data_IF_416482663537
#
_entry.id   IF_416482663537
#
_cell.length_a   1.000
_cell.length_b   1.000
_cell.length_c   1.000
_cell.angle_alpha   90.00
_cell.angle_beta   90.00
_cell.angle_gamma   90.00
#
_symmetry.space_group_name_H-M   'P 1'
#
loop_
_entity.id
_entity.type
_entity.pdbx_description
1 polymer ?
#
# COMPACT_ATOMS: atom_id res chain seq x y z
N UNK A 1 1.45 -8.63 15.02
CA UNK A 1 2.45 -7.97 13.71
C UNK A 1 1.47 -9.01 12.94
N UNK A 2 0.80 -8.28 11.48
CA UNK A 2 0.75 -9.01 10.69
C UNK A 2 1.85 -10.40 9.81
N UNK A 3 1.45 -10.95 8.72
CA UNK A 3 2.36 -11.54 8.60
C UNK A 3 2.80 -10.81 7.17
N UNK A 4 4.00 -10.20 6.72
CA UNK A 4 3.93 -9.38 5.22
C UNK A 4 4.51 -10.49 4.40
N UNK A 5 3.57 -10.68 3.25
CA UNK A 5 4.25 -11.29 1.98
C UNK A 5 4.39 -10.24 1.13
N UNK A 6 6.04 -10.40 1.25
CA UNK A 6 7.03 -9.70 -0.05
C UNK A 6 7.01 -10.73 -0.48
N UNK A 7 6.32 -9.99 -1.94
CA UNK A 7 6.68 -10.61 -3.66
C UNK A 7 8.20 -9.85 -4.28
N UNK A 8 8.68 -11.16 -4.12
CA UNK A 8 10.05 -10.32 -5.27
C UNK A 8 9.94 -11.03 -6.82
N UNK A 9 10.34 -10.33 -7.18
CA UNK A 9 10.46 -11.17 -8.99
C UNK A 9 12.39 -10.95 -9.31
N UNK A 10 12.72 -12.36 -8.72
CA UNK A 10 14.00 -12.21 -9.16
C UNK A 10 14.39 -12.50 -10.56
N UNK A 11 15.74 -11.73 -10.95
CA UNK A 11 16.21 -11.72 -12.16
C UNK A 11 17.37 -13.01 -11.64
N UNK A 12 16.80 -14.13 -12.45
CA UNK A 12 18.00 -15.31 -12.88
C UNK A 12 19.08 -15.29 -11.64
N UNK A 13 18.81 -15.98 -10.43
CA UNK A 13 19.73 -16.99 -9.35
C UNK A 13 19.49 -16.52 -8.02
N UNK A 14 18.80 -16.89 -7.31
CA UNK A 14 19.03 -17.05 -6.21
C UNK A 14 17.56 -18.03 -5.59
N UNK A 15 17.53 -18.78 -4.57
CA UNK A 15 16.89 -20.20 -4.23
C UNK A 15 16.23 -18.99 -3.15
N UNK A 16 15.16 -18.88 -3.02
CA UNK A 16 14.05 -19.49 -1.69
C UNK A 16 12.38 -20.14 -2.30
N UNK A 17 11.88 -21.25 -2.15
CA UNK A 17 10.91 -21.63 -1.75
C UNK A 17 9.67 -21.04 -1.61
N UNK A 18 8.83 -20.52 -2.68
CA UNK A 18 7.36 -20.47 -2.54
C UNK A 18 6.91 -20.23 -4.03
N UNK A 19 6.99 -21.20 -4.83
CA UNK A 19 6.59 -20.87 -6.28
C UNK A 19 4.82 -20.90 -6.71
N UNK A 20 4.72 -19.79 -6.67
CA UNK A 20 3.80 -19.61 -8.18
C UNK A 20 4.23 -19.25 -9.48
N UNK A 21 5.19 -19.92 -10.06
CA UNK A 21 6.07 -19.88 -11.35
C UNK A 21 7.30 -19.42 -11.34
N UNK A 22 8.40 -19.65 -11.96
CA UNK A 22 10.27 -18.69 -11.95
C UNK A 22 9.86 -17.61 -12.08
N UNK A 23 9.04 -16.61 -11.60
CA UNK A 23 9.44 -15.45 -11.69
C UNK A 23 8.79 -15.16 -10.68
N UNK A 24 8.16 -15.46 -9.61
CA UNK A 24 7.38 -15.01 -8.30
C UNK A 24 7.97 -15.98 -7.03
N UNK A 25 8.83 -15.08 -6.34
CA UNK A 25 8.66 -15.39 -4.86
C UNK A 25 8.45 -14.63 -3.54
N UNK A 26 7.24 -15.63 -2.76
CA UNK A 26 6.44 -15.16 -1.81
C UNK A 26 7.68 -15.51 -0.49
N UNK A 27 7.87 -14.76 0.41
CA UNK A 27 8.59 -14.81 1.83
C UNK A 27 8.01 -14.28 2.89
N UNK A 28 7.26 -15.01 3.51
CA UNK A 28 6.78 -15.02 5.25
C UNK A 28 8.04 -14.66 6.30
N UNK A 29 8.20 -13.07 6.03
CA UNK A 29 9.08 -12.69 6.77
C UNK A 29 8.44 -11.30 7.37
N UNK A 30 9.53 -10.62 8.36
CA UNK A 30 9.46 -9.15 8.58
C UNK A 30 10.17 -7.86 7.75
N UNK A 31 9.10 -6.84 7.25
CA UNK A 31 9.75 -6.40 6.11
C UNK A 31 10.98 -5.52 6.58
N UNK A 32 11.04 -5.46 7.57
CA UNK A 32 12.39 -4.51 8.49
C UNK A 32 13.65 -5.67 8.41
N UNK A 33 13.24 -6.82 8.25
CA UNK A 33 14.40 -7.91 7.99
C UNK A 33 14.94 -8.47 6.10
N UNK A 34 14.17 -7.87 5.15
CA UNK A 34 14.66 -7.77 4.28
C UNK A 34 16.11 -7.57 4.11
N UNK A 35 16.97 -8.59 4.27
CA UNK A 35 17.95 -8.98 4.90
C UNK A 35 19.34 -8.21 3.73
N UNK A 36 19.30 -8.15 2.39
CA UNK A 36 19.66 -7.80 1.08
C UNK A 36 19.61 -6.77 0.89
N UNK A 37 20.93 -5.46 1.06
CA UNK A 37 20.61 -4.21 0.81
C UNK A 37 20.29 -3.94 -1.18
N UNK A 38 20.05 -3.48 -1.62
CA UNK A 38 19.86 -2.70 -2.96
C UNK A 38 19.22 -4.22 -4.12
N UNK A 39 18.46 -4.77 -3.73
CA UNK A 39 17.86 -6.03 -3.73
C UNK A 39 16.67 -5.85 -5.23
N UNK A 40 16.16 -4.71 -4.94
CA UNK A 40 15.24 -4.51 -5.40
C UNK A 40 15.23 -2.99 -6.24
N UNK A 41 14.67 -3.00 -7.84
CA UNK A 41 14.68 -2.19 -8.96
C UNK A 41 13.23 -1.20 -8.89
N UNK A 42 12.40 -1.93 -8.33
CA UNK A 42 11.39 -1.11 -7.60
C UNK A 42 10.68 -2.14 -6.52
N UNK A 43 9.86 -0.87 -5.45
CA UNK A 43 9.14 -1.15 -4.32
C UNK A 43 7.87 -0.62 -4.30
N UNK A 44 6.78 -2.04 -4.13
CA UNK A 44 5.62 -1.19 -3.75
C UNK A 44 5.09 -1.72 -2.38
N UNK A 45 3.96 -1.02 -1.76
CA UNK A 45 3.57 -0.68 -0.46
C UNK A 45 2.50 -0.69 -0.66
N UNK A 46 1.22 -1.42 -0.18
CA UNK A 46 -0.51 -1.19 0.03
C UNK A 46 -0.69 -1.32 1.02
N UNK A 47 -1.57 -0.49 1.75
CA UNK A 47 -1.92 -0.65 3.11
C UNK A 47 -1.52 -1.28 4.12
N UNK A 48 0.34 -0.96 4.35
CA UNK A 48 1.23 -0.98 5.33
C UNK A 48 1.44 0.36 6.14
N UNK A 49 1.36 1.34 5.55
CA UNK A 49 2.23 2.42 6.15
C UNK A 49 1.27 2.76 6.96
N UNK A 50 -0.25 2.66 7.51
CA UNK A 50 -0.91 2.46 7.94
C UNK A 50 -0.79 2.10 9.74
N UNK A 51 -0.43 0.99 9.91
CA UNK A 51 0.07 -0.02 10.70
C UNK A 51 1.48 0.40 11.17
N UNK A 52 2.10 0.96 10.58
CA UNK A 52 3.53 1.45 11.00
C UNK A 52 3.30 2.27 12.55
N UNK A 53 2.32 3.16 11.88
CA UNK A 53 2.33 4.31 12.90
C UNK A 53 3.95 5.64 13.08
N UNK A 54 3.11 6.74 13.37
CA UNK A 54 4.19 8.23 13.22
C UNK A 54 5.46 7.79 13.48
N UNK A 55 5.85 7.35 14.93
CA UNK A 55 7.29 7.29 15.35
C UNK A 55 7.64 6.51 14.87
N UNK A 56 7.37 5.36 13.91
CA UNK A 56 8.83 4.14 13.08
C UNK A 56 8.37 4.67 11.70
N UNK A 57 8.17 5.92 11.03
CA UNK A 57 7.36 6.15 9.62
C UNK A 57 8.99 6.38 9.36
N UNK A 58 10.15 6.97 10.20
CA UNK A 58 11.84 7.12 9.68
C UNK A 58 12.35 5.22 9.03
N UNK A 59 11.99 4.70 10.39
CA UNK A 59 12.25 3.38 10.10
C UNK A 59 11.66 2.52 9.20
N UNK A 60 10.10 2.65 8.42
CA UNK A 60 9.39 1.94 7.29
C UNK A 60 10.47 2.65 6.59
N UNK A 61 10.56 3.86 5.79
CA UNK A 61 11.22 4.15 4.84
C UNK A 61 12.57 3.77 4.67
N UNK A 62 13.41 3.80 5.49
CA UNK A 62 15.03 3.43 5.54
C UNK A 62 14.93 1.80 5.14
N UNK A 63 14.07 0.99 5.98
CA UNK A 63 14.15 -0.15 4.94
C UNK A 63 14.05 -0.25 3.96
N UNK A 64 12.96 0.51 3.54
CA UNK A 64 12.67 0.45 1.64
C UNK A 64 13.80 1.29 1.18
N UNK A 65 14.66 1.86 1.48
CA UNK A 65 15.53 2.71 1.08
C UNK A 65 16.78 2.00 0.94
N UNK A 66 16.98 1.60 2.03
CA UNK A 66 18.36 0.07 1.67
C UNK A 66 17.73 -1.12 0.83
N UNK A 67 16.83 -1.73 0.77
CA UNK A 67 16.18 -2.43 -0.01
C UNK A 67 16.25 -2.12 -1.43
N UNK A 68 16.37 -0.62 -1.47
CA UNK A 68 15.96 -0.31 -2.93
C UNK A 68 17.52 -0.24 -3.50
N UNK A 69 17.72 -0.27 -5.06
CA UNK A 69 19.00 0.17 -5.77
C UNK A 69 19.00 1.76 -5.88
N UNK A 70 20.45 2.03 -6.77
CA UNK A 70 20.36 3.68 -7.10
C UNK A 70 19.41 3.71 -8.04
N UNK A 71 18.92 4.57 -8.54
CA UNK A 71 17.81 4.67 -9.50
C UNK A 71 16.63 4.33 -9.31
N UNK A 72 16.42 3.07 -8.41
CA UNK A 72 14.96 2.86 -8.26
C UNK A 72 13.87 3.82 -7.73
N UNK A 73 12.74 2.86 -8.14
CA UNK A 73 11.58 3.93 -7.85
C UNK A 73 10.73 3.01 -6.46
N UNK A 74 10.03 3.31 -5.54
CA UNK A 74 8.79 3.02 -4.54
C UNK A 74 7.74 3.55 -4.54
N UNK A 75 6.71 2.97 -5.12
CA UNK A 75 5.42 3.54 -4.78
C UNK A 75 4.69 2.95 -2.89
N UNK A 76 4.33 3.95 -2.72
CA UNK A 76 3.80 4.09 -1.09
C UNK A 76 1.97 3.93 -1.34
N UNK A 77 1.51 3.32 -0.99
CA UNK A 77 -0.22 3.65 -0.95
C UNK A 77 -0.31 3.22 0.36
N UNK A 78 -0.93 4.52 0.51
CA UNK A 78 -1.78 4.17 2.09
C UNK A 78 -2.44 4.84 2.67
N UNK A 79 -3.73 5.02 3.42
CA UNK A 79 -4.22 5.91 4.11
C UNK A 79 -3.85 7.06 4.86
N UNK A 80 -4.45 8.05 4.65
CA UNK A 80 -3.69 9.11 5.14
C UNK A 80 -4.98 10.25 6.11
N UNK A 81 -4.65 10.88 7.27
CA UNK A 81 -5.71 11.84 7.84
C UNK A 81 -5.40 13.39 7.12
N UNK A 82 -6.13 13.66 6.92
CA UNK A 82 -6.81 15.55 6.91
C UNK A 82 -6.13 16.32 8.07
N UNK A 83 -4.84 17.36 7.08
CA UNK A 83 -4.37 18.30 8.43
C UNK A 83 -4.91 19.32 9.01
N UNK A 84 -6.41 19.18 9.07
CA UNK A 84 -7.12 20.07 10.06
C UNK A 84 -7.46 19.43 11.31
N UNK A 85 -7.79 18.37 11.40
CA UNK A 85 -8.32 17.48 12.57
C UNK A 85 -6.93 17.77 13.19
N UNK A 86 -6.68 17.76 14.20
CA UNK A 86 -5.20 17.46 15.25
C UNK A 86 -4.77 16.12 14.61
N UNK A 87 -3.62 16.09 13.92
CA UNK A 87 -3.19 14.66 13.98
C UNK A 87 -3.46 13.62 14.90
N UNK A 88 -4.08 12.52 14.72
CA UNK A 88 -4.45 12.07 15.77
C UNK A 88 -3.53 10.98 16.66
N UNK A 89 -2.25 11.83 16.54
CA UNK A 89 -1.50 11.02 17.70
C UNK A 89 -1.84 10.44 18.58
N UNK A 90 -2.00 9.12 19.00
CA UNK A 90 -1.79 8.82 20.32
C UNK A 90 -1.72 9.20 21.99
N UNK A 91 -2.24 10.21 22.11
CA UNK A 91 -1.77 11.67 22.97
C UNK A 91 -2.61 10.46 24.24
N UNK A 92 -1.46 10.64 25.00
CA UNK A 92 -1.95 9.22 25.92
C UNK A 92 -2.81 9.09 26.91
N UNK A 93 -3.64 10.31 26.40
CA UNK A 93 -4.87 10.29 27.54
C UNK A 93 -6.55 10.57 26.48
N UNK A 94 -6.37 9.95 25.38
CA UNK A 94 -7.26 10.06 24.42
C UNK A 94 -7.84 8.31 24.74
N UNK A 95 -9.32 8.45 25.30
CA UNK A 95 -10.37 7.11 25.33
C UNK A 95 -10.11 6.32 23.63
N UNK A 96 -10.34 5.52 23.53
CA UNK A 96 -10.02 4.63 22.09
C UNK A 96 -11.72 4.64 21.72
N UNK A 97 -10.97 5.01 20.43
CA UNK A 97 -12.34 4.93 19.41
C UNK A 97 -12.55 4.07 19.13
N UNK A 98 -13.28 3.59 18.33
CA UNK A 98 -14.50 2.17 17.94
C UNK A 98 -13.30 1.60 16.71
N UNK A 99 -12.64 2.34 16.26
CA UNK A 99 -11.59 1.63 15.14
C UNK A 99 -10.66 0.57 16.56
N UNK A 100 -10.12 1.75 17.31
CA UNK A 100 -8.64 1.35 18.22
C UNK A 100 -9.54 0.05 19.25
N UNK A 101 -10.59 0.34 19.09
CA UNK A 101 -11.06 -1.14 19.96
C UNK A 101 -11.47 -2.43 19.37
N UNK A 102 -12.12 -2.39 17.87
CA UNK A 102 -12.77 -3.13 17.40
C UNK A 102 -12.10 -3.86 16.26
N UNK A 103 -11.42 -3.08 15.50
CA UNK A 103 -11.08 -2.78 14.37
C UNK A 103 -9.21 -3.17 14.05
N UNK A 104 -8.39 -1.72 13.81
CA UNK A 104 -7.42 -1.51 14.39
C UNK A 104 -6.59 -0.98 15.37
N UNK A 105 -6.62 -2.12 16.84
CA UNK A 105 -5.95 -1.52 17.10
C UNK A 105 -4.54 -0.41 17.48
N UNK A 106 -3.64 -1.06 16.67
CA UNK A 106 -2.50 -0.95 16.54
C UNK A 106 -2.32 0.41 15.11
N UNK A 107 -3.80 0.31 14.67
CA UNK A 107 -3.48 1.20 13.09
C UNK A 107 -3.51 2.63 13.79
N UNK A 108 -2.20 3.57 12.89
CA UNK A 108 -2.47 4.87 13.83
C UNK A 108 -2.81 5.39 11.76
N UNK A 109 -3.70 6.23 11.37
CA UNK A 109 -3.24 7.28 10.47
C UNK A 109 -2.19 8.66 10.61
N UNK A 110 -1.46 9.01 10.05
CA UNK A 110 -1.16 9.93 9.62
C UNK A 110 -0.83 10.84 8.79
N UNK A 111 -0.78 12.66 8.82
CA UNK A 111 -1.23 12.89 7.62
C UNK A 111 -0.34 12.63 6.37
N UNK A 112 -0.40 13.17 5.27
CA UNK A 112 0.75 13.09 4.32
C UNK A 112 1.87 13.42 4.39
N UNK A 113 1.78 15.05 4.70
CA UNK A 113 2.86 15.54 4.90
C UNK A 113 3.93 15.00 6.04
N UNK A 114 3.83 14.33 6.73
CA UNK A 114 4.21 14.02 7.71
C UNK A 114 4.64 12.49 7.31
N UNK A 115 4.32 11.63 6.49
CA UNK A 115 4.73 10.80 5.75
C UNK A 115 5.75 11.18 4.84
N UNK A 116 5.63 12.18 3.81
CA UNK A 116 6.64 12.78 2.91
C UNK A 116 8.00 13.37 3.51
N UNK A 117 7.48 14.14 4.46
CA UNK A 117 8.51 14.55 5.45
C UNK A 117 9.68 13.86 6.04
N UNK A 118 9.43 12.15 6.22
CA UNK A 118 9.98 11.17 7.11
C UNK A 118 10.38 10.45 5.71
N UNK A 119 9.90 10.31 4.09
CA UNK A 119 10.64 9.79 3.28
C UNK A 119 12.07 10.63 2.88
N UNK A 120 11.51 12.40 2.95
CA UNK A 120 12.64 13.21 2.19
C UNK A 120 13.73 13.10 3.81
N UNK A 121 13.87 12.87 4.73
CA UNK A 121 14.79 12.87 5.69
C UNK A 121 15.13 11.88 5.59
N UNK A 122 14.75 10.46 4.85
CA UNK A 122 15.51 9.20 4.68
C UNK A 122 16.49 9.24 3.36
N UNK A 123 16.10 10.35 2.45
CA UNK A 123 16.90 10.97 1.25
C UNK A 123 16.00 10.55 0.25
N UNK A 124 14.72 9.93 -0.34
CA UNK A 124 14.08 9.75 -1.19
C UNK A 124 13.48 11.04 -1.52
N UNK A 125 13.78 11.37 -3.22
CA UNK A 125 13.25 12.03 -4.01
C UNK A 125 11.39 12.37 -3.81
N UNK A 126 10.33 12.85 -3.34
CA UNK A 126 9.11 12.70 -3.91
C UNK A 126 8.96 13.46 -5.27
N UNK A 127 8.34 12.50 -5.87
CA UNK A 127 8.04 12.73 -7.59
C UNK A 127 6.38 12.76 -8.33
N UNK A 128 5.94 12.01 -7.41
CA UNK A 128 4.49 12.34 -7.25
C UNK A 128 3.28 12.42 -6.12
N UNK A 129 2.20 12.77 -6.09
CA UNK A 129 1.28 12.63 -5.00
C UNK A 129 -0.03 12.52 -5.70
N UNK A 130 -0.81 11.22 -5.68
CA UNK A 130 -1.85 11.40 -6.37
C UNK A 130 -2.70 10.93 -5.18
N UNK A 131 -4.13 11.67 -4.88
CA UNK A 131 -5.12 11.38 -4.18
C UNK A 131 -6.46 10.35 -4.87
N UNK A 132 -6.49 9.51 -4.29
CA UNK A 132 -7.89 8.33 -4.89
C UNK A 132 -8.83 7.98 -3.90
N UNK A 133 -9.48 9.71 -3.19
CA UNK A 133 -10.07 9.62 -2.27
C UNK A 133 -11.83 8.89 -2.37
N UNK A 134 -11.98 9.24 -3.60
CA UNK A 134 -13.62 9.64 -4.54
C UNK A 134 -13.20 8.20 -4.54
N UNK A 135 -12.45 7.09 -5.19
CA UNK A 135 -12.33 5.90 -5.29
C UNK A 135 -12.12 5.30 -4.18
N UNK A 136 -11.87 5.45 -2.85
CA UNK A 136 -12.19 5.08 -1.62
C UNK A 136 -13.21 4.74 -1.60
N UNK A 137 -14.28 5.63 -1.53
CA UNK A 137 -15.75 6.39 -1.22
C UNK A 137 -16.46 5.35 -1.65
N UNK A 138 -16.10 5.09 -3.39
CA UNK A 138 -17.13 3.87 -4.21
C UNK A 138 -16.50 1.99 -3.93
N UNK A 139 -15.10 2.20 -3.43
CA UNK A 139 -14.66 0.77 -3.30
C UNK A 139 -15.92 0.15 -1.91
N UNK A 140 -15.63 1.15 -0.95
CA UNK A 140 -16.26 0.77 0.54
C UNK A 140 -18.05 1.12 0.08
N UNK A 141 -18.61 1.56 -0.71
CA UNK A 141 -20.05 1.72 -0.72
C UNK A 141 -20.45 0.03 -1.76
N UNK A 142 -19.71 -0.49 -2.52
CA UNK A 142 -19.44 -1.28 -2.87
C UNK A 142 -19.26 -2.47 -1.85
N UNK A 143 -19.02 -2.20 -1.32
CA UNK A 143 -18.39 -3.38 -0.39
C UNK A 143 -19.57 -3.83 0.21
N UNK A 144 -19.72 -2.82 0.90
CA UNK A 144 -21.45 -2.82 1.94
C UNK A 144 -22.72 -3.10 0.95
N UNK A 145 -22.83 -2.89 -0.04
CA UNK A 145 -24.03 -3.14 -1.19
C UNK A 145 -23.65 -5.17 -0.91
N UNK A 146 -22.25 -5.24 -1.38
CA UNK A 146 -22.13 -6.75 -2.05
C UNK A 146 -22.01 -7.85 -0.57
N UNK A 147 -22.08 -7.27 0.50
CA UNK A 147 -22.39 -8.17 2.09
C UNK A 147 -23.89 -7.70 2.25
N UNK A 148 -24.56 -6.71 2.13
CA UNK A 148 -26.12 -6.60 2.45
C UNK A 148 -26.85 -7.72 1.73
N UNK A 149 -26.26 -7.42 0.03
CA UNK A 149 -26.61 -8.32 -0.71
C UNK A 149 -27.05 -10.15 -0.23
N UNK A 150 -25.68 -10.02 -0.20
CA UNK A 150 -25.24 -11.54 0.87
C UNK A 150 -24.88 -11.65 2.01
N UNK A 151 -26.08 -10.90 2.29
CA UNK A 151 -26.09 -11.13 4.31
C UNK A 151 -26.22 -12.24 4.63
N UNK A 152 -27.12 -13.62 4.41
CA UNK A 152 -27.48 -14.52 4.49
C UNK A 152 -25.71 -15.52 4.85
N UNK A 153 -25.01 -15.45 2.88
CA UNK A 153 -23.83 -16.05 2.97
C UNK A 153 -22.51 -15.71 4.42
N UNK A 154 -22.68 -14.31 4.22
CA UNK A 154 -21.93 -13.35 5.10
C UNK A 154 -21.67 -13.49 6.79
N UNK A 155 -23.25 -13.69 6.83
CA UNK A 155 -23.19 -14.57 8.55
C UNK A 155 -22.93 -15.86 8.74
N UNK A 156 -22.44 -16.50 7.75
CA UNK A 156 -21.78 -17.99 7.99
C UNK A 156 -20.39 -17.50 8.22
N UNK A 157 -19.66 -16.71 7.49
CA UNK A 157 -18.48 -17.14 7.11
C UNK A 157 -18.12 -16.15 8.95
N UNK A 158 -18.80 -15.46 9.56
CA UNK A 158 -18.20 -14.95 11.24
C UNK A 158 -19.70 -15.17 11.97
N UNK A 159 -19.30 -14.37 13.29
CA UNK A 159 -20.52 -14.27 14.33
C UNK A 159 -21.27 -13.12 13.85
N UNK A 160 -22.36 -12.79 14.66
CA UNK A 160 -23.46 -11.90 14.12
C UNK A 160 -22.83 -10.15 15.03
N UNK A 161 -21.74 -10.16 15.82
CA UNK A 161 -21.28 -9.06 16.92
C UNK A 161 -20.25 -8.71 15.48
N UNK A 162 -19.19 -9.65 15.40
CA UNK A 162 -18.27 -9.47 14.43
C UNK A 162 -18.68 -8.65 12.87
N UNK A 163 -19.85 -9.89 12.43
CA UNK A 163 -20.67 -8.73 10.98
C UNK A 163 -20.95 -7.52 11.33
N UNK A 164 -21.54 -7.10 12.18
CA UNK A 164 -22.01 -5.81 12.61
C UNK A 164 -20.91 -4.64 12.75
N UNK A 165 -19.79 -5.19 13.53
CA UNK A 165 -18.77 -3.97 13.74
C UNK A 165 -17.99 -4.03 11.83
N UNK A 166 -18.17 -5.44 11.41
CA UNK A 166 -17.29 -4.87 9.90
C UNK A 166 -18.40 -3.83 9.08
N UNK A 167 -19.65 -4.32 9.14
CA UNK A 167 -20.56 -3.02 8.61
C UNK A 167 -20.63 -1.83 8.58
N UNK A 168 -20.70 -1.62 10.30
CA UNK A 168 -20.73 -0.18 10.83
C UNK A 168 -19.21 0.51 10.44
N UNK A 169 -17.99 -0.25 10.61
CA UNK A 169 -16.76 -0.11 10.15
C UNK A 169 -16.81 0.39 8.66
N UNK A 170 -16.87 -0.52 7.75
CA UNK A 170 -16.94 -0.04 6.16
C UNK A 170 -17.90 1.41 5.56
N UNK A 171 -19.16 1.28 6.41
CA UNK A 171 -19.95 2.36 6.26
C UNK A 171 -19.48 3.39 7.14
N UNK A 172 -18.67 3.46 8.21
CA UNK A 172 -18.49 4.69 8.78
C UNK A 172 -16.92 5.13 7.81
N UNK A 173 -16.25 3.90 7.48
CA UNK A 173 -15.38 4.64 6.45
C UNK A 173 -15.68 5.12 5.43
N UNK A 174 -16.92 4.91 4.38
CA UNK A 174 -17.13 5.60 3.33
C UNK A 174 -17.82 6.85 3.38
N UNK A 175 -17.97 7.00 4.57
CA UNK A 175 -18.63 8.32 4.90
C UNK A 175 -16.97 9.03 5.39
N UNK A 176 -16.37 8.87 6.08
CA UNK A 176 -15.12 9.38 6.30
C UNK A 176 -14.50 9.92 4.76
N UNK A 177 -13.88 8.91 4.17
CA UNK A 177 -13.77 9.81 2.92
C UNK A 177 -14.56 10.70 2.05
N UNK A 178 -15.67 10.58 2.03
CA UNK A 178 -16.77 11.39 1.34
C UNK A 178 -16.67 12.28 1.89
N UNK A 179 -16.21 12.04 3.05
CA UNK A 179 -16.76 13.78 4.00
C UNK A 179 -15.30 14.90 3.91
N UNK A 180 -14.01 14.16 3.40
CA UNK A 180 -12.81 14.57 3.05
C UNK A 180 -11.95 14.33 4.85
N UNK A 181 -12.19 13.56 5.44
CA UNK A 181 -11.83 13.41 6.90
C UNK A 181 -10.75 12.63 6.56
N UNK A 182 -10.65 11.17 6.25
CA UNK A 182 -9.72 10.71 5.73
C UNK A 182 -9.63 10.58 3.94
N UNK A 183 -8.54 10.22 3.13
CA UNK A 183 -8.18 10.37 1.99
C UNK A 183 -7.32 9.25 2.00
N UNK A 184 -6.73 8.78 0.60
CA UNK A 184 -5.79 7.71 0.47
C UNK A 184 -4.81 8.00 -0.40
N UNK A 185 -3.57 8.12 -0.60
CA UNK A 185 -2.75 8.79 -1.67
C UNK A 185 -1.69 7.59 -2.16
N UNK A 186 -1.49 7.68 -3.37
CA UNK A 186 0.06 7.44 -3.79
C UNK A 186 1.30 7.84 -3.67
N UNK A 187 1.87 8.10 -3.35
CA UNK A 187 3.42 8.75 -3.68
C UNK A 187 4.23 7.70 -3.92
N UNK A 188 4.83 8.34 -5.01
CA UNK A 188 6.15 7.61 -5.87
C UNK A 188 7.07 8.32 -5.51
N UNK A 189 7.77 8.12 -4.90
CA UNK A 189 9.20 8.23 -4.99
C UNK A 189 10.13 7.49 -5.32
N UNK A 190 11.46 8.35 -5.32
CA UNK A 190 13.07 7.60 -6.04
C UNK A 190 13.89 7.46 -5.34
N UNK A 191 14.96 6.67 -5.57
CA UNK A 191 16.51 6.84 -4.81
C UNK A 191 17.12 7.42 -5.90
N UNK A 192 17.56 8.43 -5.90
CA UNK A 192 18.23 9.22 -7.08
C UNK A 192 19.52 8.95 -7.00
N UNK A 193 20.06 8.15 -8.15
CA UNK A 193 22.11 7.93 -8.95
C UNK A 193 22.14 9.01 -9.56
N UNK A 194 23.31 9.67 -9.02
CA UNK A 194 24.04 10.81 -9.46
C UNK A 194 22.89 12.06 -9.71
N UNK A 195 21.73 12.02 -8.97
CA UNK A 195 21.42 13.16 -9.15
C UNK A 195 19.75 12.75 -10.61
N UNK A 196 19.84 11.96 -11.01
CA UNK A 196 18.84 11.26 -12.04
C UNK A 196 18.30 10.33 -11.08
N UNK A 197 16.91 10.62 -11.61
CA UNK A 197 15.37 9.79 -11.10
C UNK A 197 15.50 8.52 -12.01
N UNK A 198 15.38 8.63 -12.92
CA UNK A 198 15.36 7.38 -13.95
C UNK A 198 14.11 7.58 -14.48
N UNK A 199 13.12 8.14 -14.15
CA UNK A 199 11.72 8.88 -14.71
C UNK A 199 11.50 9.41 -15.72
N UNK A 200 10.51 8.73 -16.62
CA UNK A 200 9.79 10.07 -17.56
C UNK A 200 9.56 11.14 -17.41
N UNK A 201 9.69 12.38 -18.30
CA UNK A 201 9.87 14.01 -17.57
C UNK A 201 8.32 14.32 -17.44
N UNK A 202 7.85 13.48 -18.39
CA UNK A 202 6.00 13.64 -17.92
C UNK A 202 5.21 12.40 -17.58
N UNK A 203 3.96 12.64 -16.58
CA UNK A 203 3.22 11.96 -16.21
C UNK A 203 2.31 11.21 -17.07
N UNK A 204 2.27 11.42 -18.65
CA UNK A 204 1.76 11.22 -19.56
C UNK A 204 2.32 9.67 -20.56
N UNK A 205 3.87 10.02 -19.82
CA UNK A 205 4.91 8.46 -20.63
C UNK A 205 4.72 7.59 -19.69
N UNK A 206 4.52 7.96 -18.40
CA UNK A 206 4.06 6.86 -17.56
C UNK A 206 2.82 5.67 -17.91
N UNK A 207 1.61 6.48 -18.47
CA UNK A 207 0.67 5.60 -18.81
C UNK A 207 0.75 5.51 -20.84
N UNK A 208 1.56 5.55 -21.32
CA UNK A 208 1.64 5.05 -22.61
C UNK A 208 2.26 3.91 -22.40
N UNK A 209 1.78 2.85 -23.86
CA UNK A 209 1.74 1.48 -23.79
C UNK A 209 3.37 1.02 -23.98
N UNK A 210 4.18 1.60 -23.89
CA UNK A 210 5.59 1.15 -24.69
C UNK A 210 6.60 0.36 -24.03
N UNK A 211 5.43 -0.17 -22.98
CA UNK A 211 6.35 -1.46 -22.03
C UNK A 211 5.20 -3.01 -21.93
N UNK A 212 3.97 -3.10 -22.49
CA UNK A 212 3.65 -4.30 -22.41
C UNK A 212 4.00 -4.73 -23.99
N UNK A 213 4.86 -5.56 -24.42
CA UNK A 213 4.85 -6.52 -25.50
C UNK A 213 3.77 -7.59 -25.22
N UNK A 214 2.88 -7.14 -25.59
CA UNK A 214 2.09 -8.59 -25.51
C UNK A 214 2.22 -9.66 -26.38
N UNK A 215 3.13 -10.78 -26.42
CA UNK A 215 3.39 -11.52 -26.95
C UNK A 215 2.04 -12.18 -27.97
N UNK A 216 2.32 -11.90 -28.97
CA UNK A 216 1.05 -12.74 -29.78
C UNK A 216 1.76 -13.89 -30.26
N UNK A 217 0.75 -15.00 -29.24
CA UNK A 217 1.18 -16.46 -29.89
C UNK A 217 0.05 -16.19 -31.43
N UNK A 218 1.05 -16.80 -32.28
CA UNK A 218 0.14 -16.83 -33.40
C UNK A 218 0.09 -18.58 -32.96
N UNK A 219 -1.43 -18.46 -32.91
CA UNK A 219 -2.01 -20.31 -33.32
C UNK A 219 -1.35 -20.34 -34.47
N UNK A 220 -1.04 -21.52 -34.37
CA UNK A 220 -0.71 -22.10 -35.83
C UNK A 220 -1.95 -23.13 -36.06
N UNK A 221 -2.70 -22.76 -36.68
CA UNK A 221 -3.66 -23.42 -37.59
C UNK A 221 -2.71 -24.15 -39.07
N UNK A 222 -2.21 -25.33 -38.74
CA UNK A 222 -1.71 -26.18 -39.24
C UNK A 222 -3.07 -27.02 -39.64
N UNK A 223 -3.55 -27.66 -40.58
CA UNK A 223 -4.54 -28.15 -41.69
C UNK A 223 -3.76 -29.33 -41.94
N UNK A 224 -4.97 -30.49 -41.31
CA UNK A 224 -4.69 -31.79 -41.42
C UNK A 224 -5.70 -32.95 -41.07
#
# INVERSE_FOLDING_TARGET
>A
MFPISVTGYPRSGADAEYEQGESCRVELLDYRDIGEAESYDKIVSVGMFEHVGRDKLPEYFSSAWHALRPGGAFLNHGIACGGGGEARSRTKSRRPSFNDRYVFPDGELVPINVALSAAEETGFEVRDVESLREHYTLTLRRWVRRREAKHKEAKLATDEATDRVWRLFMSASAYGFSSGRINVYQTLLTKPDGGESGLPLTRQDWYSDQGISRSSTKGSSDNR
#
